data_IF_401720845177
#
_entry.id   IF_401720845177
#
_cell.length_a   1.000
_cell.length_b   1.000
_cell.length_c   1.000
_cell.angle_alpha   90.00
_cell.angle_beta   90.00
_cell.angle_gamma   90.00
#
_symmetry.space_group_name_H-M   'P 1'
#
loop_
_entity.id
_entity.type
_entity.pdbx_description
1 polymer ?
#
# COMPACT_ATOMS: atom_id res chain seq x y z
N UNK A 1 0.30 -0.39 23.88
CA UNK A 1 0.63 0.33 22.86
C UNK A 1 0.64 -1.50 22.14
N UNK A 2 0.24 -1.41 20.79
CA UNK A 2 0.55 -2.38 20.13
C UNK A 2 2.08 -2.12 19.51
N UNK A 3 2.88 -3.04 19.68
CA UNK A 3 4.48 -3.05 19.65
C UNK A 3 4.63 -4.55 18.94
N UNK A 4 5.37 -4.66 17.32
CA UNK A 4 5.53 -5.88 16.66
C UNK A 4 6.67 -6.41 17.34
N UNK A 5 7.61 -5.57 17.97
CA UNK A 5 8.82 -6.06 18.28
C UNK A 5 9.50 -6.10 19.82
N UNK A 6 9.06 -6.87 20.81
CA UNK A 6 9.30 -7.37 22.19
C UNK A 6 10.44 -7.48 22.81
N UNK A 7 11.47 -7.24 23.00
CA UNK A 7 13.13 -7.82 23.14
C UNK A 7 13.03 -7.60 24.85
N UNK A 8 13.96 -8.69 25.37
CA UNK A 8 13.78 -8.73 26.83
C UNK A 8 15.30 -8.44 27.17
N UNK A 9 15.61 -8.29 28.41
CA UNK A 9 16.90 -8.02 28.71
C UNK A 9 16.73 -8.00 30.65
N UNK A 10 17.87 -7.58 31.05
CA UNK A 10 18.01 -7.43 32.56
C UNK A 10 18.34 -6.21 32.92
N UNK A 11 17.24 -5.71 33.61
CA UNK A 11 17.19 -4.58 34.09
C UNK A 11 17.91 -4.30 35.01
N UNK A 12 18.91 -3.17 34.40
CA UNK A 12 20.09 -2.56 35.62
C UNK A 12 19.85 -1.09 36.29
N UNK A 13 18.56 -0.27 35.73
CA UNK A 13 18.23 1.06 36.60
C UNK A 13 17.32 0.74 35.95
N UNK A 14 16.01 1.47 36.70
CA UNK A 14 14.78 1.34 37.05
C UNK A 14 14.59 2.87 36.45
N UNK A 15 13.01 2.61 35.87
CA UNK A 15 12.27 3.96 34.83
C UNK A 15 11.93 3.44 33.66
N UNK A 16 11.18 4.46 32.67
CA UNK A 16 10.63 4.07 31.81
C UNK A 16 11.11 5.71 30.77
N UNK A 17 11.01 5.05 29.58
CA UNK A 17 11.37 6.24 28.57
C UNK A 17 10.85 5.89 26.93
N UNK A 18 10.71 6.84 26.27
CA UNK A 18 9.68 6.82 25.02
C UNK A 18 11.33 7.56 24.30
N UNK A 19 11.73 7.08 22.49
CA UNK A 19 12.47 7.64 22.05
C UNK A 19 13.15 7.12 20.35
N UNK A 20 14.16 7.19 20.06
CA UNK A 20 14.86 7.26 18.95
C UNK A 20 15.56 6.68 19.55
N UNK A 21 16.53 5.73 18.69
CA UNK A 21 17.59 4.83 19.41
C UNK A 21 18.91 4.92 18.76
N UNK A 22 20.19 5.37 19.43
CA UNK A 22 21.18 5.30 18.61
C UNK A 22 21.79 4.60 18.74
N UNK A 23 22.21 3.37 17.45
CA UNK A 23 22.89 2.20 18.08
C UNK A 23 24.52 3.33 17.52
N UNK A 24 25.72 2.47 18.79
CA UNK A 24 26.81 2.93 18.53
C UNK A 24 27.76 1.68 18.53
N UNK A 25 28.57 1.92 17.57
CA UNK A 25 29.48 0.64 16.85
C UNK A 25 30.88 0.99 16.89
N UNK A 26 31.11 2.29 16.27
CA UNK A 26 32.74 2.81 16.30
C UNK A 26 32.81 4.17 17.57
N UNK A 27 34.11 4.60 17.13
CA UNK A 27 34.52 5.95 17.93
C UNK A 27 33.74 6.83 17.06
N UNK A 28 33.74 6.51 15.51
CA UNK A 28 32.77 7.59 14.83
C UNK A 28 31.33 8.15 15.31
N UNK A 29 30.81 6.68 15.41
CA UNK A 29 29.30 6.68 16.17
C UNK A 29 29.33 7.85 17.53
N UNK A 30 30.22 7.57 18.20
CA UNK A 30 29.98 8.66 19.23
C UNK A 30 30.18 10.24 19.22
N UNK A 31 31.18 10.57 18.53
CA UNK A 31 30.54 11.86 17.60
C UNK A 31 29.76 12.33 16.97
N UNK A 32 28.93 11.20 16.62
CA UNK A 32 27.29 11.48 16.04
C UNK A 32 26.41 11.59 16.83
N UNK A 33 26.97 11.21 17.69
CA UNK A 33 25.62 10.62 18.79
C UNK A 33 24.49 12.34 19.19
N UNK A 34 23.37 11.80 19.14
CA UNK A 34 22.13 12.92 19.23
C UNK A 34 21.68 12.73 20.46
N UNK A 35 22.00 13.84 21.34
CA UNK A 35 20.87 14.38 22.17
C UNK A 35 19.66 13.86 22.80
N UNK A 36 19.06 13.44 23.68
CA UNK A 36 18.42 12.83 23.63
C UNK A 36 17.67 11.07 23.47
N UNK A 37 18.80 10.61 22.64
CA UNK A 37 18.56 9.42 22.35
C UNK A 37 18.92 8.30 23.32
N UNK A 38 18.19 7.15 22.98
CA UNK A 38 18.58 5.74 23.76
C UNK A 38 19.47 5.32 23.28
N UNK A 39 20.77 5.24 23.98
CA UNK A 39 21.71 4.87 23.56
C UNK A 39 22.08 3.03 23.67
N UNK A 40 22.33 2.74 22.46
CA UNK A 40 22.48 1.38 22.30
C UNK A 40 23.61 0.70 21.81
N UNK A 41 24.27 -0.23 22.27
CA UNK A 41 25.76 -0.98 21.63
C UNK A 41 25.76 -2.40 22.34
N UNK A 42 26.83 -2.73 21.81
CA UNK A 42 27.36 -4.49 22.43
C UNK A 42 27.80 -4.36 23.99
N UNK A 43 28.72 -3.49 24.10
CA UNK A 43 29.14 -2.97 25.43
C UNK A 43 29.47 -1.86 25.49
N UNK A 44 30.02 -1.45 26.15
CA UNK A 44 30.15 0.31 27.14
C UNK A 44 31.66 0.38 27.81
N UNK A 45 32.35 1.41 26.97
CA UNK A 45 33.88 1.14 27.83
C UNK A 45 33.64 3.36 28.41
N UNK A 46 34.77 3.56 28.94
CA UNK A 46 34.83 4.73 29.81
C UNK A 46 34.85 6.05 29.08
N UNK A 47 35.26 5.58 27.29
CA UNK A 47 34.81 6.55 26.05
C UNK A 47 33.80 6.49 26.45
N UNK A 48 32.37 6.11 26.62
CA UNK A 48 31.47 6.20 26.49
C UNK A 48 30.34 7.36 27.25
N UNK A 49 30.89 7.13 28.38
CA UNK A 49 30.77 7.99 29.48
C UNK A 49 30.28 9.72 28.63
N UNK A 50 30.82 10.11 28.10
CA UNK A 50 30.67 11.78 27.28
C UNK A 50 29.31 11.59 26.97
N UNK A 51 28.91 10.82 26.02
CA UNK A 51 27.39 10.79 25.62
C UNK A 51 26.52 9.87 26.76
N UNK A 52 26.84 9.01 27.49
CA UNK A 52 25.34 8.71 28.35
C UNK A 52 25.14 10.03 29.07
N UNK A 53 25.86 10.93 29.79
CA UNK A 53 25.76 12.11 30.21
C UNK A 53 23.88 13.11 28.79
N UNK A 54 24.20 12.69 27.82
CA UNK A 54 23.34 13.24 26.45
C UNK A 54 22.05 12.06 26.11
N UNK A 55 22.36 11.16 27.18
CA UNK A 55 21.45 9.89 26.91
C UNK A 55 20.12 10.28 27.65
N UNK A 56 19.16 9.32 26.99
CA UNK A 56 17.36 9.34 28.30
C UNK A 56 17.38 8.02 28.68
N UNK A 57 18.23 6.97 28.10
CA UNK A 57 18.32 5.19 28.43
C UNK A 57 19.30 4.78 27.74
N UNK A 58 19.85 3.74 28.06
CA UNK A 58 20.78 3.01 27.94
C UNK A 58 20.06 1.22 27.38
N UNK A 59 20.85 0.91 26.46
CA UNK A 59 20.99 -0.66 26.27
C UNK A 59 21.90 -1.08 25.81
N UNK A 60 22.57 -2.49 26.72
CA UNK A 60 23.19 -3.36 25.97
C UNK A 60 23.47 -4.50 25.61
N UNK A 61 23.53 -4.95 24.48
CA UNK A 61 23.78 -6.81 24.20
C UNK A 61 24.20 -7.24 25.18
N UNK A 62 25.51 -7.22 25.54
CA UNK A 62 26.50 -7.60 26.90
C UNK A 62 26.43 -6.63 28.24
N UNK A 63 26.18 -7.66 29.26
CA UNK A 63 26.74 -6.72 30.51
C UNK A 63 25.28 -7.46 31.88
N UNK A 64 25.78 -7.22 32.94
CA UNK A 64 24.88 -7.64 33.82
C UNK A 64 25.05 -6.13 35.10
N UNK A 65 24.48 -6.85 35.88
CA UNK A 65 24.18 -5.50 37.06
C UNK A 65 25.43 -4.52 37.99
N UNK A 66 26.21 -5.25 37.07
CA UNK A 66 27.70 -4.48 37.97
C UNK A 66 28.55 -3.79 36.46
N UNK A 67 27.98 -4.10 35.40
CA UNK A 67 28.23 -3.38 34.06
C UNK A 67 28.75 -1.92 34.54
N UNK A 68 29.82 -1.58 33.27
CA UNK A 68 29.92 -0.21 33.08
C UNK A 68 29.13 0.92 32.97
N UNK A 69 27.80 0.53 31.72
CA UNK A 69 26.47 0.92 31.71
C UNK A 69 25.59 1.12 32.68
N UNK A 70 25.63 -0.80 33.53
CA UNK A 70 24.71 -0.20 34.50
C UNK A 70 25.10 0.76 36.05
N UNK A 71 26.20 0.48 36.33
CA UNK A 71 26.87 1.75 37.45
C UNK A 71 26.48 3.52 36.42
N UNK A 72 26.99 3.80 35.76
CA UNK A 72 26.69 4.87 35.08
C UNK A 72 25.61 5.23 35.12
N UNK A 73 24.49 4.25 34.53
CA UNK A 73 23.01 4.61 34.48
C UNK A 73 22.52 5.01 35.86
N UNK A 74 22.61 4.08 37.20
CA UNK A 74 22.12 3.95 38.32
C UNK A 74 22.62 5.45 38.97
N UNK A 75 23.86 6.14 38.76
CA UNK A 75 23.85 7.10 39.47
C UNK A 75 23.87 8.55 38.30
N UNK A 76 22.96 8.43 36.79
CA UNK A 76 22.82 9.64 36.25
C UNK A 76 21.18 9.31 36.06
N UNK A 77 20.33 8.24 36.91
CA UNK A 77 18.97 8.15 36.78
C UNK A 77 18.74 7.60 35.77
N UNK A 78 19.38 6.90 34.70
CA UNK A 78 18.74 6.70 33.65
C UNK A 78 18.08 5.42 33.87
N UNK A 79 17.51 5.40 33.04
CA UNK A 79 16.48 3.45 32.46
C UNK A 79 17.70 2.50 32.26
N UNK A 80 17.88 1.25 31.92
CA UNK A 80 19.06 0.82 31.51
C UNK A 80 18.35 -0.84 31.77
N UNK A 81 18.61 -1.06 30.43
CA UNK A 81 18.34 -2.83 30.07
C UNK A 81 19.62 -3.13 29.79
N UNK A 82 20.46 -4.18 30.02
CA UNK A 82 21.74 -4.77 29.77
C UNK A 82 21.45 -6.61 29.26
N UNK A 83 22.43 -7.27 28.74
CA UNK A 83 22.01 -8.16 28.45
C UNK A 83 20.92 -8.86 27.61
N UNK A 84 20.86 -8.12 26.31
CA UNK A 84 19.70 -8.53 25.62
C UNK A 84 20.10 -9.35 24.66
N UNK A 85 21.11 -9.46 24.62
CA UNK A 85 21.80 -10.50 23.43
C UNK A 85 22.36 -9.76 22.20
N UNK A 86 23.20 -10.02 21.39
CA UNK A 86 23.75 -9.21 20.22
C UNK A 86 22.92 -9.55 18.74
N UNK A 87 22.06 -10.76 18.67
CA UNK A 87 21.36 -11.39 18.00
C UNK A 87 19.80 -9.90 17.89
N UNK A 88 19.34 -9.82 19.51
CA UNK A 88 18.44 -8.75 19.57
C UNK A 88 18.53 -7.31 18.99
N UNK A 89 20.41 -7.03 19.40
CA UNK A 89 20.86 -5.81 18.68
C UNK A 89 20.68 -5.39 16.99
N UNK A 90 20.64 -6.60 15.94
CA UNK A 90 20.56 -6.78 14.95
C UNK A 90 19.00 -6.91 13.95
N UNK A 91 17.95 -6.45 15.24
CA UNK A 91 16.72 -6.54 14.87
C UNK A 91 16.42 -4.91 15.15
N UNK A 92 17.54 -4.04 15.59
CA UNK A 92 17.26 -2.79 15.82
C UNK A 92 18.14 -1.88 14.61
N UNK A 93 17.46 -0.72 14.73
CA UNK A 93 18.30 0.56 13.44
C UNK A 93 18.63 1.99 14.48
N UNK A 94 19.53 2.64 14.08
CA UNK A 94 19.74 3.86 14.22
C UNK A 94 18.31 4.81 14.09
N UNK A 95 17.80 5.00 14.89
CA UNK A 95 16.88 6.37 14.31
C UNK A 95 15.05 5.45 14.86
N UNK A 96 15.48 4.32 14.87
CA UNK A 96 13.99 3.24 15.79
C UNK A 96 13.45 3.83 16.69
N UNK A 97 12.29 4.61 16.93
CA UNK A 97 11.58 4.93 17.81
C UNK A 97 11.31 3.73 18.52
N UNK A 98 11.78 3.58 20.41
CA UNK A 98 11.47 2.84 21.34
C UNK A 98 10.45 3.26 22.55
N UNK A 99 9.61 2.47 23.26
CA UNK A 99 9.11 2.68 24.41
C UNK A 99 10.30 1.32 25.30
N UNK A 100 11.18 1.97 25.97
CA UNK A 100 11.54 1.06 27.10
C UNK A 100 11.17 1.18 28.42
N UNK A 101 10.76 0.07 28.72
CA UNK A 101 10.74 -0.38 29.87
C UNK A 101 11.64 -1.31 30.82
N UNK A 102 12.50 -0.17 31.57
CA UNK A 102 13.57 -1.08 32.04
C UNK A 102 12.60 -1.59 34.02
N UNK A 103 11.91 -1.08 34.54
CA UNK A 103 11.14 -1.78 35.24
C UNK A 103 10.71 -3.12 35.17
N UNK A 104 10.13 -3.41 33.90
CA UNK A 104 9.43 -4.96 33.41
C UNK A 104 10.77 -5.86 32.59
N UNK A 105 12.08 -4.94 32.35
CA UNK A 105 13.02 -5.23 31.75
C UNK A 105 12.92 -5.24 30.34
N UNK A 106 11.66 -4.61 29.66
CA UNK A 106 11.40 -5.06 28.35
C UNK A 106 11.31 -3.52 27.34
N UNK A 107 11.82 -4.03 26.25
CA UNK A 107 11.58 -2.89 25.35
C UNK A 107 10.62 -3.51 23.91
N UNK A 108 10.36 -1.82 23.67
CA UNK A 108 8.91 -1.89 22.42
C UNK A 108 9.62 -1.34 21.47
N UNK A 109 9.88 -2.03 20.49
CA UNK A 109 10.01 -1.10 19.35
C UNK A 109 8.20 -0.76 18.55
N UNK A 110 8.54 0.62 18.39
CA UNK A 110 7.28 1.32 17.91
C UNK A 110 7.65 1.09 16.33
N UNK A 111 6.84 0.37 15.36
CA UNK A 111 7.05 0.18 14.00
C UNK A 111 6.56 1.73 13.70
N UNK A 112 6.77 2.26 12.75
CA UNK A 112 6.66 3.84 12.07
C UNK A 112 5.81 3.04 11.01
N UNK A 113 4.69 3.05 10.80
CA UNK A 113 3.48 2.05 9.68
C UNK A 113 4.32 3.16 8.31
N UNK A 114 4.68 4.54 8.28
CA UNK A 114 4.92 4.89 7.12
C UNK A 114 6.10 4.44 6.86
N UNK A 115 7.21 3.96 7.06
CA UNK A 115 8.78 3.41 6.50
C UNK A 115 8.17 2.21 6.15
N UNK A 116 7.42 1.18 7.23
CA UNK A 116 6.47 -0.16 6.58
C UNK A 116 6.07 -0.02 5.13
N UNK A 117 5.24 1.33 5.15
CA UNK A 117 4.49 1.39 3.83
C UNK A 117 5.56 1.63 2.67
N UNK A 118 6.47 2.83 2.72
CA UNK A 118 7.19 3.15 2.04
C UNK A 118 8.37 1.85 1.59
N UNK A 119 8.96 1.14 2.62
CA UNK A 119 9.86 -0.15 2.08
C UNK A 119 9.08 -1.08 1.58
N UNK A 120 7.36 -1.66 1.36
CA UNK A 120 6.09 -1.56 0.85
C UNK A 120 6.56 -1.60 -0.94
N UNK A 121 5.82 -0.13 -1.00
CA UNK A 121 6.38 0.81 -1.97
C UNK A 121 7.24 0.52 -3.23
N UNK A 122 8.50 0.58 -2.22
CA UNK A 122 9.77 0.14 -3.13
C UNK A 122 10.07 -1.06 -3.84
N UNK A 123 9.15 -1.89 -2.91
CA UNK A 123 9.09 -3.24 -3.43
C UNK A 123 7.78 -3.66 -5.05
N UNK A 124 7.28 -3.04 -4.36
CA UNK A 124 6.25 -3.10 -5.58
C UNK A 124 7.00 -2.15 -6.92
N UNK A 125 7.55 -0.84 -7.07
CA UNK A 125 7.92 -0.25 -7.51
C UNK A 125 9.29 -0.56 -8.58
N UNK A 126 10.08 -1.86 -7.97
CA UNK A 126 11.16 -2.63 -8.29
C UNK A 126 10.84 -3.61 -9.05
N UNK A 127 9.10 -4.19 -8.92
CA UNK A 127 8.71 -5.00 -10.16
C UNK A 127 8.12 -4.21 -11.39
N UNK A 128 7.81 -2.76 -11.26
CA UNK A 128 7.16 -2.23 -12.04
C UNK A 128 8.41 -1.78 -13.06
N UNK A 129 9.82 -1.74 -12.89
CA UNK A 129 11.12 -1.25 -13.33
C UNK A 129 10.91 -1.90 -14.97
N UNK A 130 11.06 -0.48 -16.11
CA UNK A 130 10.96 -1.47 -17.27
C UNK A 130 9.83 -1.61 -18.21
N UNK A 131 8.63 -1.48 -17.42
CA UNK A 131 7.62 -1.85 -17.92
C UNK A 131 6.80 -0.39 -18.42
N UNK A 132 6.55 -0.38 -20.13
CA UNK A 132 5.57 0.77 -20.40
C UNK A 132 4.45 0.78 -19.92
N UNK A 133 4.15 2.29 -19.64
CA UNK A 133 2.45 2.32 -19.49
C UNK A 133 1.48 2.82 -21.07
N UNK A 134 0.38 1.88 -20.79
CA UNK A 134 -0.60 2.72 -21.96
C UNK A 134 -1.52 3.73 -21.44
N UNK A 135 -1.74 4.99 -21.93
CA UNK A 135 -1.10 5.31 -23.21
C UNK A 135 0.37 6.15 -22.61
N UNK A 136 0.33 6.82 -21.82
CA UNK A 136 1.73 7.08 -21.32
C UNK A 136 1.98 7.05 -19.66
N UNK A 137 4.01 7.09 -19.77
CA UNK A 137 3.95 7.12 -18.19
C UNK A 137 3.36 7.88 -17.13
N UNK A 138 3.48 7.14 -15.93
CA UNK A 138 2.93 7.88 -14.50
C UNK A 138 3.65 9.55 -13.98
N UNK A 139 4.61 9.58 -14.87
CA UNK A 139 5.15 10.98 -14.48
C UNK A 139 4.33 12.05 -15.78
N UNK A 140 3.76 11.37 -17.15
CA UNK A 140 3.16 12.40 -18.03
C UNK A 140 2.25 12.70 -17.76
N UNK A 141 1.55 11.84 -17.26
CA UNK A 141 0.42 12.09 -16.17
C UNK A 141 -0.14 12.60 -15.30
N UNK A 142 0.57 12.18 -14.26
CA UNK A 142 0.19 12.83 -12.98
C UNK A 142 0.25 14.02 -12.61
N UNK A 143 1.72 14.58 -13.64
CA UNK A 143 2.18 16.02 -13.11
C UNK A 143 1.19 17.07 -13.26
N UNK A 144 0.35 16.77 -14.14
CA UNK A 144 -0.61 17.75 -14.28
C UNK A 144 -1.62 18.33 -13.44
N UNK A 145 -1.76 16.90 -12.15
CA UNK A 145 -2.88 17.06 -11.31
C UNK A 145 -3.05 16.82 -10.05
N UNK A 146 -1.69 15.64 -9.96
CA UNK A 146 -1.73 14.93 -8.84
C UNK A 146 -1.61 15.92 -7.29
N UNK A 147 -1.11 17.33 -7.46
CA UNK A 147 -0.79 18.70 -6.42
C UNK A 147 -2.32 19.22 -6.32
N UNK A 148 -3.06 19.39 -7.05
CA UNK A 148 -4.70 19.57 -6.79
C UNK A 148 -5.35 18.25 -6.12
N UNK A 149 -4.91 16.95 -7.10
CA UNK A 149 -6.01 16.00 -6.00
C UNK A 149 -5.13 15.48 -4.58
N UNK A 150 -4.33 15.35 -3.93
CA UNK A 150 -3.91 15.68 -2.85
C UNK A 150 -4.22 16.58 -1.67
N UNK A 151 -4.66 17.48 -2.18
CA UNK A 151 -5.37 18.85 -2.07
C UNK A 151 -6.48 18.73 -1.81
N UNK A 152 -7.42 18.52 -3.02
CA UNK A 152 -8.63 17.63 -2.94
C UNK A 152 -8.96 16.62 -1.40
N UNK A 153 -8.03 15.80 -1.47
CA UNK A 153 -8.53 14.63 -0.69
C UNK A 153 -8.13 15.63 0.38
N UNK A 154 -7.17 15.98 1.05
CA UNK A 154 -6.91 16.77 2.79
C UNK A 154 -7.69 17.29 3.06
N UNK A 155 -8.92 17.86 2.23
CA UNK A 155 -9.49 18.98 2.38
C UNK A 155 -10.68 18.17 2.82
N UNK A 156 -11.52 17.30 1.59
CA UNK A 156 -12.15 16.95 2.13
C UNK A 156 -12.13 15.35 3.23
N UNK A 157 -10.94 14.97 3.58
CA UNK A 157 -10.93 14.31 4.68
C UNK A 157 -11.52 14.75 5.64
N UNK A 158 -10.89 16.41 6.45
CA UNK A 158 -10.70 16.99 7.68
C UNK A 158 -12.21 17.38 7.56
N UNK A 159 -12.59 18.08 6.16
CA UNK A 159 -14.36 17.97 6.37
C UNK A 159 -15.27 17.41 6.94
N UNK A 160 -14.93 15.80 6.12
CA UNK A 160 -15.70 14.85 6.97
C UNK A 160 -15.77 14.69 8.60
N UNK A 161 -14.60 14.79 8.96
CA UNK A 161 -14.30 14.75 10.12
C UNK A 161 -14.74 15.57 10.86
N UNK A 162 -14.77 16.72 10.72
CA UNK A 162 -15.64 17.76 11.33
C UNK A 162 -16.83 17.81 11.36
N UNK A 163 -17.37 17.19 10.51
CA UNK A 163 -18.91 16.90 10.23
C UNK A 163 -19.62 15.50 10.76
N UNK A 164 -18.38 15.21 11.83
CA UNK A 164 -18.33 14.14 12.57
C UNK A 164 -18.64 12.85 11.76
N UNK A 165 -18.17 12.48 10.92
CA UNK A 165 -18.05 11.04 10.44
C UNK A 165 -16.65 10.26 10.92
N UNK A 166 -17.19 8.99 11.45
CA UNK A 166 -16.62 8.09 11.96
C UNK A 166 -15.78 7.63 10.69
N UNK A 167 -14.71 6.65 11.66
CA UNK A 167 -13.36 6.58 11.02
C UNK A 167 -13.70 4.81 9.65
N UNK A 168 -15.27 4.27 10.29
CA UNK A 168 -16.00 3.34 9.81
C UNK A 168 -16.43 4.13 7.99
N UNK A 169 -17.22 5.18 8.75
CA UNK A 169 -18.33 5.57 7.91
C UNK A 169 -16.95 6.64 6.50
N UNK A 170 -16.18 6.96 7.03
CA UNK A 170 -15.00 7.54 6.11
C UNK A 170 -14.69 6.28 5.05
N UNK A 171 -14.47 4.99 6.15
CA UNK A 171 -13.49 3.76 5.04
C UNK A 171 -14.78 3.19 4.20
N UNK A 172 -16.09 3.19 4.50
CA UNK A 172 -16.77 2.65 3.76
C UNK A 172 -17.19 3.67 2.34
N UNK A 173 -16.68 4.83 2.31
CA UNK A 173 -16.92 5.72 0.95
C UNK A 173 -15.71 5.17 -0.05
N UNK A 174 -15.19 3.98 0.11
CA UNK A 174 -14.03 3.58 -0.37
C UNK A 174 -14.46 1.88 -0.78
N UNK A 175 -14.39 1.69 -1.87
CA UNK A 175 -14.91 0.11 -2.48
C UNK A 175 -13.94 -0.89 -1.53
N UNK A 176 -12.70 -0.61 -1.80
CA UNK A 176 -11.95 -1.21 -1.12
C UNK A 176 -10.39 -0.82 -0.75
N UNK A 177 -9.73 -1.69 0.01
CA UNK A 177 -8.74 -1.30 0.80
C UNK A 177 -7.30 -0.58 -0.36
N UNK A 178 -7.63 -1.10 -1.73
CA UNK A 178 -6.39 -1.29 -2.95
C UNK A 178 -6.51 0.73 -3.06
N UNK A 179 -8.01 0.66 -3.48
CA UNK A 179 -8.40 2.52 -4.00
C UNK A 179 -7.88 3.29 -2.91
N UNK A 180 -7.65 3.01 -1.45
CA UNK A 180 -7.21 3.66 -0.61
C UNK A 180 -5.05 3.29 -0.72
N UNK A 181 -4.88 2.64 -0.77
CA UNK A 181 -3.23 2.24 -0.42
C UNK A 181 -2.92 2.90 -2.35
N UNK A 182 -3.50 3.03 -2.95
CA UNK A 182 -3.17 3.53 -4.30
C UNK A 182 -3.21 5.14 -4.10
N UNK A 183 -4.34 5.12 -4.01
CA UNK A 183 -4.42 6.61 -3.58
C UNK A 183 -3.25 7.37 -2.80
N UNK A 184 -2.26 6.82 -1.89
CA UNK A 184 -1.31 7.34 -1.15
C UNK A 184 0.13 6.93 -2.11
N UNK A 185 0.05 5.62 -2.66
CA UNK A 185 0.89 5.32 -3.10
C UNK A 185 1.11 6.55 -4.83
N UNK A 186 0.39 6.80 -5.65
CA UNK A 186 0.34 7.51 -6.72
C UNK A 186 0.25 9.11 -6.30
N UNK A 187 -0.66 9.72 -4.93
CA UNK A 187 -0.69 11.09 -4.96
C UNK A 187 -0.54 11.59 -3.90
N UNK A 188 -0.01 11.04 -2.63
CA UNK A 188 0.36 11.13 -1.25
C UNK A 188 1.66 11.26 -0.94
N UNK A 189 1.94 10.35 -1.34
CA UNK A 189 3.70 9.51 -1.29
C UNK A 189 4.97 11.48 -1.57
N UNK A 190 4.81 11.34 -2.67
CA UNK A 190 5.55 13.06 -3.28
C UNK A 190 4.57 14.11 -3.72
N UNK A 191 3.32 14.09 -3.76
CA UNK A 191 2.50 15.18 -4.45
C UNK A 191 2.02 15.84 -3.35
N UNK A 192 1.96 15.08 -1.80
CA UNK A 192 1.50 16.35 -1.15
C UNK A 192 2.56 17.00 -0.62
N UNK A 193 3.73 16.68 -0.76
CA UNK A 193 5.30 17.71 -0.81
C UNK A 193 5.07 18.86 -1.77
N UNK A 194 4.99 18.30 -2.71
CA UNK A 194 5.21 19.57 -4.60
C UNK A 194 3.85 20.28 -4.31
N UNK A 195 2.74 19.54 -3.13
CA UNK A 195 1.48 20.34 -3.27
C UNK A 195 1.64 21.80 -2.33
N UNK A 196 2.78 21.42 -0.81
CA UNK A 196 3.22 22.18 -0.09
C UNK A 196 3.89 23.42 -0.64
N UNK A 197 5.05 23.10 -1.79
CA UNK A 197 6.05 23.74 -2.01
C UNK A 197 5.65 24.61 -3.16
N UNK A 198 4.18 24.48 -4.14
CA UNK A 198 4.26 25.03 -5.31
C UNK A 198 2.74 25.60 -5.11
N UNK A 199 1.59 25.38 -4.42
CA UNK A 199 0.30 25.71 -4.59
C UNK A 199 -0.04 26.52 -3.39
N UNK A 200 -0.92 26.90 -2.99
CA UNK A 200 -1.49 27.91 -2.07
C UNK A 200 -1.59 26.66 -0.42
N UNK A 201 -1.70 25.40 -1.32
CA UNK A 201 -2.12 24.25 0.32
C UNK A 201 -1.05 24.21 1.35
N UNK A 202 -1.04 24.73 2.14
CA UNK A 202 0.36 24.62 3.54
C UNK A 202 -0.03 23.63 4.49
N UNK A 203 0.89 23.31 4.81
CA UNK A 203 0.66 22.13 5.67
C UNK A 203 2.31 21.58 6.47
N UNK A 204 1.90 21.33 7.78
CA UNK A 204 3.03 21.28 8.47
C UNK A 204 3.69 19.53 8.40
N UNK A 205 4.86 19.49 8.72
CA UNK A 205 4.98 17.94 9.02
C UNK A 205 4.01 17.31 9.57
N UNK A 206 3.59 17.49 10.87
CA UNK A 206 2.62 16.64 11.97
C UNK A 206 1.62 16.49 11.21
N UNK A 207 1.30 17.20 10.61
CA UNK A 207 -0.29 17.62 9.81
C UNK A 207 -0.06 16.11 8.48
N UNK A 208 0.93 16.25 7.87
CA UNK A 208 1.07 15.02 6.77
C UNK A 208 1.54 13.76 7.27
N UNK A 209 2.20 13.83 8.46
CA UNK A 209 2.09 12.28 9.05
C UNK A 209 0.62 12.16 9.88
N UNK A 210 0.09 12.74 10.47
CA UNK A 210 -1.27 12.55 11.04
C UNK A 210 -2.16 12.37 9.82
N UNK A 211 -2.17 12.61 8.57
CA UNK A 211 -3.27 12.63 7.55
C UNK A 211 -2.65 11.06 7.02
N UNK A 212 -1.84 10.47 7.14
CA UNK A 212 -1.15 9.06 6.68
C UNK A 212 -0.97 8.34 7.73
N UNK A 213 -1.37 8.64 9.16
CA UNK A 213 -1.95 7.60 10.05
C UNK A 213 -3.23 7.57 10.58
N UNK A 214 -4.19 8.84 10.03
CA UNK A 214 -5.66 8.44 9.66
C UNK A 214 -5.64 7.73 9.21
N UNK A 215 -5.36 7.50 7.42
CA UNK A 215 -5.56 7.08 6.73
C UNK A 215 -5.20 4.99 6.58
N UNK A 216 -4.26 5.63 7.40
CA UNK A 216 -3.80 4.01 7.67
C UNK A 216 -4.93 3.21 8.90
N UNK A 217 -5.29 4.18 9.80
CA UNK A 217 -6.54 3.88 10.88
C UNK A 217 -7.90 3.19 10.08
N UNK A 218 -8.04 3.21 8.67
CA UNK A 218 -9.41 3.83 8.00
C UNK A 218 -8.93 2.25 7.19
N UNK A 219 -8.06 2.00 6.79
CA UNK A 219 -7.38 1.01 6.12
C UNK A 219 -7.60 -0.26 6.92
N UNK A 220 -7.06 -0.07 7.85
CA UNK A 220 -7.38 -1.41 9.18
C UNK A 220 -8.84 -1.60 9.33
N UNK A 221 -9.05 -1.20 9.19
CA UNK A 221 -11.03 -1.44 9.28
C UNK A 221 -11.31 -2.16 8.02
N UNK A 222 -10.69 -2.04 6.94
CA UNK A 222 -11.21 -3.13 6.26
C UNK A 222 -9.87 -4.40 5.75
N UNK A 223 -8.93 -3.84 6.05
CA UNK A 223 -8.19 -5.23 6.31
C UNK A 223 -6.90 -4.87 7.59
N UNK A 224 -7.12 -5.49 8.20
CA UNK A 224 -6.68 -6.15 9.59
C UNK A 224 -4.89 -6.72 9.61
N UNK A 225 -4.83 -7.30 8.49
CA UNK A 225 -3.78 -7.58 8.11
C UNK A 225 -2.58 -6.75 7.36
N UNK A 226 -3.00 -5.59 7.30
CA UNK A 226 -2.55 -4.13 6.73
C UNK A 226 -0.93 -3.85 7.24
N UNK A 227 -0.04 -3.83 6.14
CA UNK A 227 1.34 -3.73 6.34
C UNK A 227 2.09 -4.90 7.77
N UNK A 228 1.17 -5.73 8.21
CA UNK A 228 1.47 -6.93 9.00
C UNK A 228 1.78 -8.18 8.57
N UNK A 229 0.71 -8.17 7.10
CA UNK A 229 0.82 -9.52 6.22
C UNK A 229 0.14 -9.00 5.01
N UNK A 230 0.97 -8.57 4.11
CA UNK A 230 0.40 -7.76 3.03
C UNK A 230 -0.05 -8.76 2.37
N UNK A 231 0.27 -9.82 2.24
CA UNK A 231 0.02 -11.61 1.86
C UNK A 231 -0.85 -11.93 1.93
N UNK A 232 -2.01 -11.67 2.83
CA UNK A 232 -2.94 -12.27 3.48
C UNK A 232 -4.22 -11.02 3.23
N UNK A 233 -4.32 -10.65 2.49
CA UNK A 233 -5.71 -9.75 2.46
C UNK A 233 -6.72 -10.22 2.95
N UNK A 234 -7.50 -9.77 3.64
CA UNK A 234 -8.96 -10.57 3.85
C UNK A 234 -9.64 -9.74 3.93
N UNK A 235 -10.62 -9.67 2.88
CA UNK A 235 -11.70 -8.86 2.87
C UNK A 235 -13.04 -9.30 3.24
N UNK A 236 -13.32 -10.50 3.33
CA UNK A 236 -14.21 -11.33 3.52
C UNK A 236 -14.42 -12.40 5.06
N UNK A 237 -15.36 -11.79 5.85
CA UNK A 237 -15.34 -12.81 7.13
C UNK A 237 -16.19 -14.00 6.69
N UNK A 238 -15.36 -15.69 7.26
CA UNK A 238 -14.98 -16.41 7.20
C UNK A 238 -16.96 -17.27 6.57
N UNK A 239 -17.94 -16.67 7.13
CA UNK A 239 -19.40 -16.67 7.24
C UNK A 239 -19.53 -16.25 5.34
N UNK A 240 -19.12 -15.52 4.83
CA UNK A 240 -19.15 -14.92 3.74
C UNK A 240 -18.55 -16.00 2.79
N UNK A 241 -17.51 -16.52 2.96
CA UNK A 241 -17.27 -17.31 2.64
C UNK A 241 -17.23 -18.80 2.14
N UNK A 242 -17.94 -19.17 3.46
CA UNK A 242 -19.01 -20.54 3.59
C UNK A 242 -20.20 -20.18 2.43
N UNK A 243 -21.10 -19.31 2.66
CA UNK A 243 -22.02 -19.33 1.62
C UNK A 243 -21.55 -19.36 0.05
N UNK A 244 -20.26 -18.64 -0.34
CA UNK A 244 -19.81 -18.83 -1.68
C UNK A 244 -19.50 -20.10 -2.07
N UNK A 245 -18.84 -21.12 -0.93
CA UNK A 245 -18.62 -22.68 -0.91
C UNK A 245 -19.88 -23.11 -1.36
N UNK A 246 -20.95 -23.29 -0.72
CA UNK A 246 -22.24 -23.79 -1.03
C UNK A 246 -22.54 -23.61 -2.70
N UNK A 247 -22.09 -22.89 -3.42
CA UNK A 247 -21.83 -23.03 -4.82
C UNK A 247 -21.47 -24.40 -5.55
N UNK A 248 -21.53 -24.44 -7.02
CA UNK A 248 -21.14 -25.43 -7.46
C UNK A 248 -19.73 -24.83 -8.15
N UNK A 249 -19.04 -24.95 -7.76
CA UNK A 249 -17.41 -24.59 -8.51
C UNK A 249 -17.62 -26.06 -9.86
N UNK A 250 -16.78 -25.22 -11.15
CA UNK A 250 -16.27 -25.81 -11.82
C UNK A 250 -15.18 -26.68 -11.75
N UNK A 251 -14.84 -27.84 -12.20
CA UNK A 251 -13.81 -28.90 -11.78
C UNK A 251 -12.53 -28.20 -13.16
N UNK A 252 -11.46 -27.92 -12.87
CA UNK A 252 -10.36 -27.18 -13.58
C UNK A 252 -9.43 -28.49 -14.18
N UNK A 253 -9.84 -29.47 -13.97
CA UNK A 253 -9.21 -30.75 -14.29
C UNK A 253 -9.81 -30.89 -16.32
N UNK A 254 -10.67 -30.28 -16.39
CA UNK A 254 -11.37 -30.80 -17.69
C UNK A 254 -10.73 -29.63 -18.45
N UNK A 255 -10.01 -29.93 -19.67
CA UNK A 255 -8.99 -28.80 -20.10
C UNK A 255 -10.25 -27.48 -20.62
N UNK A 256 -10.94 -27.95 -21.69
CA UNK A 256 -11.82 -26.82 -22.10
C UNK A 256 -12.50 -25.90 -21.11
N UNK A 257 -12.65 -26.55 -19.77
CA UNK A 257 -13.05 -25.26 -18.59
C UNK A 257 -11.88 -24.80 -18.63
N UNK A 258 -10.93 -25.28 -18.10
CA UNK A 258 -9.45 -24.85 -17.54
C UNK A 258 -8.94 -23.04 -18.71
N UNK A 259 -9.11 -23.90 -20.07
CA UNK A 259 -8.74 -22.56 -21.03
C UNK A 259 -10.07 -21.67 -21.05
N UNK A 260 -12.05 -21.95 -20.79
CA UNK A 260 -12.50 -20.65 -21.37
C UNK A 260 -12.43 -19.54 -19.91
N UNK A 261 -12.37 -20.75 -18.72
CA UNK A 261 -12.02 -19.83 -17.77
C UNK A 261 -10.53 -18.83 -17.43
N UNK A 262 -9.49 -19.27 -18.11
CA UNK A 262 -8.03 -18.94 -18.67
C UNK A 262 -8.50 -17.42 -19.58
N UNK A 263 -9.50 -17.71 -20.51
CA UNK A 263 -9.43 -16.53 -21.63
C UNK A 263 -10.40 -15.48 -20.87
N UNK A 264 -11.33 -15.77 -20.52
CA UNK A 264 -12.28 -15.04 -19.32
C UNK A 264 -11.25 -14.27 -19.07
N UNK A 265 -10.82 -14.96 -18.11
CA UNK A 265 -9.81 -14.49 -17.37
C UNK A 265 -8.69 -12.94 -17.56
N UNK A 266 -8.33 -13.55 -18.93
CA UNK A 266 -7.28 -12.52 -19.64
C UNK A 266 -8.56 -11.40 -19.97
N UNK A 267 -9.57 -11.56 -20.76
CA UNK A 267 -10.26 -10.52 -21.28
C UNK A 267 -10.66 -10.08 -20.66
N UNK A 268 -11.16 -10.10 -19.32
CA UNK A 268 -11.60 -9.34 -18.12
C UNK A 268 -10.10 -8.42 -17.37
N UNK A 269 -9.08 -8.91 -17.60
CA UNK A 269 -8.18 -8.19 -17.26
C UNK A 269 -7.99 -6.44 -18.39
N UNK A 270 -7.78 -7.47 -19.35
CA UNK A 270 -7.55 -6.62 -20.63
C UNK A 270 -8.36 -5.67 -20.54
N UNK A 271 -9.82 -5.78 -20.45
CA UNK A 271 -11.05 -4.82 -20.59
C UNK A 271 -10.86 -3.54 -19.44
N UNK A 272 -10.19 -4.20 -18.27
CA UNK A 272 -10.15 -3.60 -16.92
C UNK A 272 -9.04 -2.48 -17.85
N UNK A 273 -7.87 -3.11 -18.05
CA UNK A 273 -6.96 -1.91 -18.46
C UNK A 273 -7.33 -1.06 -19.56
N UNK A 274 -8.12 -1.47 -20.12
CA UNK A 274 -8.89 -0.60 -21.79
C UNK A 274 -9.08 0.45 -20.85
N UNK A 275 -10.43 0.07 -19.90
CA UNK A 275 -11.33 1.43 -19.53
C UNK A 275 -10.85 2.51 -18.55
N UNK A 276 -9.49 1.81 -17.71
CA UNK A 276 -8.87 2.67 -16.79
C UNK A 276 -7.52 3.35 -16.58
N UNK A 277 -6.61 2.52 -18.60
CA UNK A 277 -5.49 2.81 -18.28
C UNK A 277 -4.87 1.75 -17.90
N UNK A 278 -3.53 1.83 -17.79
CA UNK A 278 -2.58 0.96 -17.54
C UNK A 278 -2.07 1.76 -15.82
N UNK A 279 -1.93 2.52 -15.59
CA UNK A 279 -2.00 3.42 -14.67
C UNK A 279 -3.04 3.12 -13.30
N UNK A 280 -4.11 3.28 -13.77
CA UNK A 280 -5.33 3.20 -12.84
C UNK A 280 -6.13 1.79 -12.75
N UNK A 281 -5.76 0.90 -13.33
CA UNK A 281 -6.36 -0.55 -13.61
C UNK A 281 -6.67 -1.00 -11.82
N UNK A 282 -5.76 -0.57 -10.96
CA UNK A 282 -6.13 -1.16 -9.77
C UNK A 282 -7.44 -0.63 -9.44
N UNK A 283 -8.02 0.78 -9.30
CA UNK A 283 -9.10 1.31 -9.47
C UNK A 283 -10.26 0.51 -9.98
N UNK A 284 -10.09 -0.73 -10.86
CA UNK A 284 -11.38 -1.19 -11.52
C UNK A 284 -11.40 -2.53 -11.12
N UNK A 285 -10.39 -3.12 -9.91
CA UNK A 285 -10.39 -4.54 -9.50
C UNK A 285 -9.21 -4.91 -8.21
N UNK A 286 -9.45 -5.55 -7.54
CA UNK A 286 -8.76 -5.77 -6.52
C UNK A 286 -8.61 -7.69 -6.35
N UNK A 287 -7.46 -8.24 -5.66
CA UNK A 287 -7.77 -9.35 -5.39
C UNK A 287 -6.64 -9.83 -4.03
N UNK A 288 -7.79 -11.05 -3.37
CA UNK A 288 -7.60 -11.27 -1.80
C UNK A 288 -7.57 -11.98 -2.01
N UNK A 289 -7.24 -12.45 -0.67
CA UNK A 289 -7.26 -14.74 -0.33
C UNK A 289 -5.11 -14.08 0.32
N UNK A 290 -4.63 -15.54 0.83
CA UNK A 290 -5.72 -16.51 0.26
C UNK A 290 -6.66 -17.00 1.38
N UNK A 291 -7.98 -17.43 1.12
CA UNK A 291 -8.68 -18.00 2.43
C UNK A 291 -8.23 -19.78 2.65
N UNK A 292 -7.89 -19.48 3.70
CA UNK A 292 -7.45 -21.45 3.75
C UNK A 292 -9.45 -21.99 4.28
N UNK A 293 -9.62 -23.13 2.89
CA UNK A 293 -10.65 -23.61 3.16
C UNK A 293 -11.13 -24.84 3.33
N UNK A 294 -11.92 -25.57 3.42
CA UNK A 294 -12.34 -27.03 3.13
C UNK A 294 -13.28 -27.14 2.13
N UNK A 295 -13.67 -27.85 0.63
CA UNK A 295 -13.92 -27.94 -0.53
C UNK A 295 -14.32 -29.11 -1.03
N UNK A 296 -15.39 -29.82 -0.80
CA UNK A 296 -15.24 -31.22 -1.29
C UNK A 296 -14.84 -32.55 -0.53
N UNK A 297 -14.22 -32.02 0.55
CA UNK A 297 -13.64 -32.68 1.52
C UNK A 297 -12.14 -32.60 1.59
N UNK A 298 -11.84 -31.45 0.66
CA UNK A 298 -10.30 -30.77 0.39
C UNK A 298 -9.88 -29.63 1.33
N UNK A 299 -8.66 -29.91 1.38
CA UNK A 299 -8.23 -28.99 1.92
C UNK A 299 -8.05 -27.68 0.72
N UNK A 300 -7.85 -26.85 0.72
CA UNK A 300 -7.26 -25.56 -0.36
C UNK A 300 -7.04 -23.89 0.02
N UNK A 301 -6.42 -23.32 -0.84
CA UNK A 301 -7.12 -21.93 -1.08
C UNK A 301 -7.75 -21.54 -2.00
N UNK A 302 -8.57 -20.71 -1.36
CA UNK A 302 -9.15 -19.71 -2.24
C UNK A 302 -8.46 -18.45 -2.41
N UNK A 303 -8.80 -17.95 -3.55
CA UNK A 303 -8.25 -16.51 -4.31
C UNK A 303 -9.34 -16.17 -4.82
N UNK A 304 -9.72 -14.48 -4.79
CA UNK A 304 -11.22 -13.97 -5.20
C UNK A 304 -10.25 -12.62 -6.28
N UNK A 305 -10.54 -12.82 -7.23
CA UNK A 305 -10.30 -11.45 -8.20
C UNK A 305 -11.66 -10.59 -8.16
N UNK A 306 -11.85 -9.64 -7.51
CA UNK A 306 -13.24 -9.27 -7.62
C UNK A 306 -12.93 -7.68 -8.87
N UNK A 307 -13.93 -7.55 -9.72
CA UNK A 307 -13.66 -6.46 -10.78
C UNK A 307 -15.35 -5.67 -10.83
N UNK A 308 -14.50 -4.02 -10.54
CA UNK A 308 -16.20 -3.62 -9.84
C UNK A 308 -16.13 -2.33 -10.75
N UNK A 309 -17.17 -1.41 -11.09
CA UNK A 309 -17.14 0.00 -11.94
C UNK A 309 -16.76 -0.33 -13.55
N UNK A 310 -17.41 -2.04 -14.10
CA UNK A 310 -17.00 -2.22 -14.85
C UNK A 310 -18.16 -1.60 -16.26
N UNK A 311 -18.42 -0.21 -15.72
CA UNK A 311 -19.98 0.38 -16.45
C UNK A 311 -19.14 1.87 -16.03
N UNK A 312 -18.01 2.28 -16.64
CA UNK A 312 -18.04 3.79 -16.39
C UNK A 312 -18.67 4.52 -17.16
N UNK A 313 -19.54 5.11 -17.42
CA UNK A 313 -20.99 5.90 -18.24
C UNK A 313 -20.59 7.03 -18.20
N UNK A 314 -20.27 7.97 -17.47
CA UNK A 314 -19.88 9.27 -17.02
C UNK A 314 -18.51 9.55 -17.69
N UNK A 315 -17.55 8.18 -18.08
CA UNK A 315 -15.87 8.80 -18.45
C UNK A 315 -16.20 7.86 -20.10
N UNK A 316 -16.69 6.96 -20.25
CA UNK A 316 -16.41 6.51 -21.07
C UNK A 316 -18.32 6.06 -21.86
N UNK A 317 -18.89 6.49 -22.55
CA UNK A 317 -20.03 6.10 -23.02
C UNK A 317 -20.80 5.17 -23.41
N UNK A 318 -19.83 4.45 -24.48
CA UNK A 318 -19.46 3.10 -25.16
C UNK A 318 -19.72 1.60 -24.26
N UNK A 319 -19.36 2.23 -22.77
CA UNK A 319 -19.24 1.18 -21.95
C UNK A 319 -20.93 1.00 -21.55
N UNK A 320 -21.61 2.08 -21.88
CA UNK A 320 -23.08 1.16 -22.20
C UNK A 320 -23.40 -0.25 -22.58
N UNK A 321 -22.64 -0.83 -22.99
CA UNK A 321 -22.32 -2.01 -24.07
C UNK A 321 -22.23 -3.18 -23.45
N UNK A 322 -21.62 -3.04 -22.25
CA UNK A 322 -20.66 -4.09 -21.41
C UNK A 322 -21.83 -4.43 -20.23
N UNK A 323 -22.66 -5.91 -20.52
CA UNK A 323 -23.69 -6.03 -19.97
C UNK A 323 -23.60 -6.09 -18.36
N UNK A 324 -23.29 -6.14 -17.48
CA UNK A 324 -22.08 -6.57 -16.47
C UNK A 324 -21.54 -5.17 -15.63
N UNK A 325 -21.86 -5.19 -14.30
CA UNK A 325 -21.45 -4.16 -13.53
C UNK A 325 -19.73 -4.58 -12.70
N UNK A 326 -20.43 -6.10 -11.74
CA UNK A 326 -19.48 -6.57 -10.81
C UNK A 326 -19.35 -7.59 -11.42
N UNK A 327 -17.79 -8.20 -11.20
CA UNK A 327 -17.76 -9.39 -11.94
C UNK A 327 -16.74 -10.13 -10.47
N UNK A 328 -17.00 -11.25 -9.93
CA UNK A 328 -15.80 -11.69 -8.74
C UNK A 328 -15.33 -13.20 -9.47
N UNK A 329 -13.88 -13.72 -9.37
CA UNK A 329 -13.58 -14.76 -10.06
C UNK A 329 -13.12 -15.45 -8.89
N UNK A 330 -13.64 -16.79 -8.37
CA UNK A 330 -13.20 -17.45 -7.68
C UNK A 330 -12.45 -18.50 -7.80
N UNK A 331 -10.93 -18.61 -6.99
CA UNK A 331 -10.25 -19.52 -8.12
C UNK A 331 -9.95 -20.52 -6.33
N UNK A 332 -9.87 -21.82 -6.66
CA UNK A 332 -9.72 -22.52 -5.12
C UNK A 332 -8.22 -23.56 -5.85
N UNK A 333 -6.82 -23.40 -5.54
CA UNK A 333 -6.16 -23.97 -5.76
C UNK A 333 -5.35 -25.18 -4.33
N UNK A 334 -4.64 -25.97 -4.64
CA UNK A 334 -4.14 -26.91 -3.47
C UNK A 334 -3.70 -26.25 -2.65
N UNK A 335 -3.25 -26.99 -1.32
CA UNK A 335 -3.89 -26.13 -0.08
C UNK A 335 -1.55 -25.58 -0.23
N UNK A 336 -0.94 -26.49 -0.88
CA UNK A 336 0.55 -26.41 -0.53
C UNK A 336 0.68 -25.18 -1.81
N UNK A 337 0.03 -24.52 -2.53
CA UNK A 337 0.22 -23.50 -3.49
C UNK A 337 1.04 -22.15 -3.06
N UNK A 338 2.16 -22.50 -4.11
CA UNK A 338 3.12 -21.01 -3.38
C UNK A 338 2.38 -19.83 -4.50
N UNK A 339 2.51 -18.62 -3.62
CA UNK A 339 2.00 -17.69 -3.93
C UNK A 339 2.88 -16.04 -3.63
N UNK A 340 2.42 -15.07 -4.27
CA UNK A 340 3.53 -13.68 -3.50
C UNK A 340 2.32 -12.94 -3.94
N UNK A 341 2.13 -11.29 -3.63
CA UNK A 341 1.15 -10.05 -3.23
C UNK A 341 2.03 -9.22 -2.65
N UNK A 342 2.16 -8.22 -3.54
CA UNK A 342 2.67 -6.62 -2.81
C UNK A 342 1.71 -6.00 -1.96
N UNK A 343 2.03 -4.75 -1.89
CA UNK A 343 1.13 -3.99 -0.97
C UNK A 343 0.53 -3.42 -1.86
N UNK A 344 0.44 -3.51 -3.32
CA UNK A 344 -0.68 -2.63 -3.96
C UNK A 344 -1.90 -3.73 -4.43
N UNK A 345 -1.85 -4.93 -4.02
CA UNK A 345 -2.60 -6.20 -4.25
C UNK A 345 -2.09 -6.89 -5.02
N UNK A 346 -1.24 -7.10 -5.67
CA UNK A 346 -1.06 -7.52 -7.01
C UNK A 346 -0.45 -9.02 -6.76
N UNK A 347 -1.46 -9.85 -6.69
CA UNK A 347 -1.32 -11.39 -6.18
C UNK A 347 -0.65 -12.10 -7.84
N UNK A 348 0.16 -12.84 -7.84
CA UNK A 348 1.25 -13.90 -8.21
C UNK A 348 0.87 -15.10 -7.58
N UNK A 349 0.22 -16.10 -8.81
CA UNK A 349 0.80 -17.69 -8.46
C UNK A 349 1.89 -17.81 -8.29
N UNK A 350 2.85 -18.40 -7.64
CA UNK A 350 4.00 -18.99 -8.26
C UNK A 350 4.29 -20.26 -8.85
N UNK A 351 3.40 -20.96 -8.44
CA UNK A 351 3.35 -22.32 -8.83
C UNK A 351 2.79 -22.13 -10.76
N UNK A 352 2.92 -23.43 -11.47
CA UNK A 352 2.35 -23.84 -12.30
C UNK A 352 0.63 -24.00 -11.98
N UNK A 353 -0.37 -23.07 -12.86
CA UNK A 353 -1.44 -22.80 -12.35
C UNK A 353 -2.17 -23.73 -12.79
N UNK A 354 -2.10 -24.25 -14.04
CA UNK A 354 -2.77 -25.52 -14.39
C UNK A 354 -2.99 -26.86 -13.69
N UNK A 355 -1.61 -26.79 -13.28
CA UNK A 355 -1.83 -27.77 -12.12
C UNK A 355 -2.20 -27.91 -10.72
N UNK A 356 -1.70 -26.76 -10.52
CA UNK A 356 -2.20 -26.18 -9.00
C UNK A 356 -4.04 -25.69 -8.93
N UNK A 357 -4.31 -25.35 -9.89
CA UNK A 357 -5.72 -25.05 -9.75
C UNK A 357 -6.93 -25.64 -9.96
N UNK A 358 -7.78 -25.92 -9.19
CA UNK A 358 -8.40 -27.25 -8.99
C UNK A 358 -10.09 -26.91 -9.08
N UNK A 359 -10.52 -26.05 -8.85
CA UNK A 359 -11.84 -24.99 -9.03
C UNK A 359 -12.15 -24.01 -9.11
N UNK A 360 -13.00 -23.68 -10.08
CA UNK A 360 -13.27 -22.30 -10.27
C UNK A 360 -14.74 -21.44 -10.29
N UNK A 361 -15.09 -20.48 -10.39
CA UNK A 361 -16.86 -20.26 -10.76
C UNK A 361 -16.02 -18.80 -10.60
N UNK A 362 -17.03 -18.21 -11.44
CA UNK A 362 -17.54 -16.73 -12.12
C UNK A 362 -19.02 -16.48 -11.37
N UNK A 363 -18.96 -15.08 -10.82
CA UNK A 363 -20.19 -14.74 -9.86
C UNK A 363 -20.19 -12.95 -10.76
N UNK A 364 -21.09 -12.68 -11.78
CA UNK A 364 -21.30 -11.71 -12.29
C UNK A 364 -22.59 -10.82 -12.03
N UNK A 365 -22.57 -9.61 -11.18
CA UNK A 365 -23.76 -8.81 -10.61
C UNK A 365 -24.40 -9.40 -9.62
N UNK A 366 -24.17 -10.88 -8.81
CA UNK A 366 -24.56 -12.23 -7.93
C UNK A 366 -25.09 -13.01 -8.58
N UNK A 367 -25.15 -13.00 -9.77
CA UNK A 367 -25.40 -14.84 -10.79
C UNK A 367 -24.28 -15.57 -10.98
N UNK A 368 -24.53 -16.84 -10.32
CA UNK A 368 -23.61 -17.40 -10.80
C UNK A 368 -23.50 -17.74 -12.71
N UNK A 369 -22.44 -17.92 -13.73
CA UNK A 369 -22.42 -17.92 -14.60
C UNK A 369 -22.52 -19.32 -15.21
N UNK A 370 -23.05 -19.92 -16.37
CA UNK A 370 -22.93 -20.91 -16.88
C UNK A 370 -21.65 -20.69 -18.09
N UNK A 371 -21.04 -22.47 -18.51
CA UNK A 371 -19.77 -21.79 -18.92
C UNK A 371 -19.77 -21.52 -21.10
N UNK A 372 -21.65 -21.62 -21.18
CA UNK A 372 -21.46 -20.65 -22.24
C UNK A 372 -21.88 -18.88 -22.23
N UNK A 373 -22.46 -18.87 -20.77
CA UNK A 373 -22.41 -17.28 -20.63
C UNK A 373 -21.19 -16.55 -20.52
N UNK A 374 -19.95 -17.41 -19.87
CA UNK A 374 -18.82 -17.35 -19.95
C UNK A 374 -17.65 -16.67 -20.93
N UNK A 375 -18.12 -17.75 -22.44
CA UNK A 375 -17.52 -17.72 -23.15
C UNK A 375 -18.13 -16.67 -24.08
N UNK A 376 -19.55 -16.47 -23.95
CA UNK A 376 -20.19 -15.16 -24.76
C UNK A 376 -19.71 -13.81 -23.94
N UNK A 377 -19.65 -13.79 -22.88
CA UNK A 377 -19.34 -12.60 -22.07
C UNK A 377 -17.55 -12.11 -22.71
N UNK A 378 -16.89 -13.40 -22.40
CA UNK A 378 -15.44 -13.34 -22.54
C UNK A 378 -15.15 -12.43 -24.34
N UNK A 379 -16.49 -13.03 -25.30
CA UNK A 379 -16.20 -12.52 -26.51
C UNK A 379 -16.33 -11.20 -26.04
N UNK A 380 -17.65 -10.86 -25.89
CA UNK A 380 -17.97 -9.22 -25.73
C UNK A 380 -17.14 -8.40 -24.88
N UNK A 381 -16.24 -8.59 -23.89
CA UNK A 381 -15.15 -8.11 -23.42
C UNK A 381 -13.66 -8.11 -24.13
N UNK A 382 -13.52 -8.75 -25.36
CA UNK A 382 -12.29 -8.49 -26.13
C UNK A 382 -13.36 -7.64 -27.07
N UNK A 383 -14.21 -7.49 -27.68
CA UNK A 383 -14.68 -6.19 -28.76
C UNK A 383 -14.47 -5.26 -27.85
N UNK A 384 -15.30 -5.26 -27.30
CA UNK A 384 -15.46 -3.41 -25.91
C UNK A 384 -13.98 -3.48 -25.66
N UNK A 385 -12.71 -4.05 -25.15
CA UNK A 385 -11.61 -3.51 -24.96
C UNK A 385 -10.97 -3.17 -26.34
N UNK A 386 -10.53 -3.42 -27.64
CA UNK A 386 -10.76 -3.05 -28.31
C UNK A 386 -11.20 -1.83 -29.36
N UNK A 387 -12.38 -1.88 -28.84
CA UNK A 387 -13.12 -0.85 -29.53
C UNK A 387 -12.69 0.42 -28.51
N UNK A 388 -12.35 0.33 -26.63
CA UNK A 388 -12.06 1.37 -26.27
C UNK A 388 -10.50 1.57 -26.54
N UNK A 389 -9.52 0.95 -26.52
CA UNK A 389 -7.99 0.94 -27.49
C UNK A 389 -8.28 1.86 -28.56
N UNK A 390 -8.65 1.66 -29.62
CA UNK A 390 -8.64 2.50 -30.85
C UNK A 390 -9.57 3.77 -30.48
N UNK A 391 -10.59 3.75 -29.67
CA UNK A 391 -11.18 4.78 -29.58
C UNK A 391 -10.24 5.98 -28.53
N UNK A 392 -9.34 5.55 -27.65
CA UNK A 392 -8.18 6.48 -27.13
C UNK A 392 -6.92 6.39 -27.64
N UNK A 393 -6.97 5.70 -28.56
CA UNK A 393 -5.54 6.03 -29.99
C UNK A 393 -6.14 7.18 -30.84
N UNK A 394 -7.37 7.69 -31.10
CA UNK A 394 -8.00 8.45 -32.00
C UNK A 394 -7.85 9.70 -30.75
N UNK A 395 -7.92 9.75 -29.75
CA UNK A 395 -7.84 10.89 -28.91
C UNK A 395 -6.24 11.88 -29.06
N UNK A 396 -6.79 13.30 -29.32
CA UNK A 396 -5.52 13.83 -28.93
C UNK A 396 -4.27 13.73 -27.45
N UNK A 397 -3.41 13.84 -27.38
CA UNK A 397 -2.59 13.63 -26.45
C UNK A 397 -3.32 14.17 -24.93
N UNK A 398 -3.52 15.36 -25.32
CA UNK A 398 -4.07 16.39 -24.12
C UNK A 398 -5.87 15.98 -23.47
N UNK A 399 -6.89 15.57 -24.41
CA UNK A 399 -7.59 14.57 -24.33
C UNK A 399 -7.38 13.11 -23.49
N UNK A 400 -6.48 12.73 -23.99
CA UNK A 400 -6.18 11.34 -22.90
C UNK A 400 -5.88 12.30 -21.26
N UNK A 401 -4.95 13.03 -21.50
CA UNK A 401 -4.90 13.32 -20.39
C UNK A 401 -6.07 14.05 -19.49
N UNK A 402 -7.05 14.61 -19.72
CA UNK A 402 -8.33 14.91 -19.22
C UNK A 402 -8.77 14.18 -19.23
N UNK A 403 -9.05 12.78 -19.77
CA UNK A 403 -9.74 11.09 -19.47
C UNK A 403 -8.74 10.84 -18.26
N UNK A 404 -7.69 11.13 -17.90
CA UNK A 404 -6.86 10.09 -17.00
C UNK A 404 -7.53 11.27 -15.33
N UNK A 405 -7.34 12.57 -15.51
CA UNK A 405 -7.78 13.24 -14.56
C UNK A 405 -9.53 12.89 -14.32
N UNK A 406 -10.34 12.55 -15.31
CA UNK A 406 -11.83 12.18 -15.17
C UNK A 406 -12.11 10.53 -14.52
N UNK A 407 -10.75 10.24 -14.77
CA UNK A 407 -10.72 8.56 -14.08
C UNK A 407 -10.68 8.41 -12.92
N UNK A 408 -9.47 9.26 -12.46
CA UNK A 408 -9.19 9.29 -10.94
C UNK A 408 -10.50 10.26 -10.17
N UNK A 409 -11.00 11.23 -10.91
CA UNK A 409 -12.00 11.76 -9.77
C UNK A 409 -13.66 10.90 -9.82
N UNK A 410 -13.94 10.40 -10.76
CA UNK A 410 -14.55 9.74 -10.85
C UNK A 410 -14.99 7.87 -10.03
N UNK A 411 -13.17 7.86 -9.99
CA UNK A 411 -12.98 6.15 -9.09
C UNK A 411 -13.11 6.76 -7.62
N UNK A 412 -12.91 7.74 -7.27
CA UNK A 412 -13.34 8.88 -6.13
C UNK A 412 -14.69 9.69 -5.40
N UNK A 413 -15.17 9.35 -6.46
CA UNK A 413 -16.49 10.07 -6.61
C UNK A 413 -17.62 10.27 -5.03
N UNK A 414 -17.66 8.86 -4.70
CA UNK A 414 -18.35 8.70 -3.54
C UNK A 414 -17.37 9.43 -2.07
N UNK A 415 -16.56 9.20 -1.89
CA UNK A 415 -15.45 10.17 -1.36
C UNK A 415 -16.06 11.82 -1.26
N UNK A 416 -15.18 12.14 -2.98
CA UNK A 416 -15.50 13.64 -3.06
C UNK A 416 -17.34 13.99 -2.68
N UNK A 417 -18.53 13.07 -2.62
CA UNK A 417 -19.38 13.61 -2.74
C UNK A 417 -20.15 14.35 -4.05
N UNK A 418 -21.02 15.26 -3.84
CA UNK A 418 -21.56 16.15 -5.09
C UNK A 418 -20.54 16.83 -5.57
N UNK A 419 -19.49 17.16 -5.17
CA UNK A 419 -18.78 17.92 -5.42
C UNK A 419 -17.65 17.53 -6.49
N UNK A 420 -17.60 16.31 -6.67
CA UNK A 420 -16.59 15.46 -7.13
C UNK A 420 -16.37 16.35 -8.80
N UNK A 421 -17.24 16.65 -9.69
CA UNK A 421 -17.25 17.12 -10.88
C UNK A 421 -16.82 18.59 -10.93
N UNK A 422 -17.27 19.47 -9.95
CA UNK A 422 -16.59 20.76 -9.35
C UNK A 422 -14.91 20.83 -9.57
N UNK A 423 -14.08 19.26 -8.01
CA UNK A 423 -12.88 19.56 -8.07
C UNK A 423 -12.15 19.19 -9.65
N UNK A 424 -12.50 18.00 -9.88
CA UNK A 424 -12.45 17.41 -11.84
C UNK A 424 -12.04 18.37 -12.46
N UNK A 425 -12.99 19.48 -12.23
CA UNK A 425 -12.77 21.07 -13.45
C UNK A 425 -11.93 21.89 -13.18
N UNK A 426 -11.67 21.96 -11.47
CA UNK A 426 -10.13 23.21 -11.02
C UNK A 426 -9.03 22.21 -11.59
N UNK A 427 -9.00 20.49 -11.60
CA UNK A 427 -7.58 19.65 -11.87
C UNK A 427 -7.37 20.08 -13.52
N UNK A 428 -8.59 20.32 -14.16
CA UNK A 428 -8.30 19.92 -15.38
C UNK A 428 -7.77 21.47 -16.07
N UNK A 429 -8.31 22.84 -15.46
CA UNK A 429 -7.27 23.91 -15.66
C UNK A 429 -5.57 23.92 -15.83
N UNK A 430 -4.99 23.19 -15.29
CA UNK A 430 -3.89 22.36 -15.05
C UNK A 430 -3.22 22.24 -16.57
N UNK A 431 -4.56 21.38 -17.41
CA UNK A 431 -3.93 20.74 -18.70
C UNK A 431 -3.90 21.94 -19.53
N UNK A 432 -4.91 22.70 -19.37
CA UNK A 432 -4.76 24.30 -20.57
C UNK A 432 -3.67 25.32 -19.85
N UNK A 433 -3.05 24.88 -18.69
CA UNK A 433 -1.84 25.82 -18.65
C UNK A 433 -0.54 25.15 -18.97
N UNK A 434 -0.18 23.54 -18.63
CA UNK A 434 0.93 22.95 -18.81
C UNK A 434 1.36 22.22 -20.57
N UNK A 435 -0.30 22.69 -20.79
CA UNK A 435 -0.49 22.13 -22.41
C UNK A 435 0.43 21.05 -22.68
N UNK A 436 1.18 20.67 -24.03
CA UNK A 436 2.04 19.07 -24.15
C UNK A 436 3.39 18.91 -23.22
N UNK A 437 3.52 20.21 -22.64
CA UNK A 437 5.22 20.36 -22.02
C UNK A 437 5.17 18.63 -20.66
N UNK A 438 5.09 18.14 -20.40
CA UNK A 438 5.03 16.67 -19.88
C UNK A 438 5.14 15.77 -20.67
N UNK A 439 4.33 15.59 -21.56
CA UNK A 439 4.21 14.51 -22.29
C UNK A 439 5.63 14.36 -23.31
N UNK A 440 5.69 15.87 -23.67
CA UNK A 440 7.30 15.91 -24.14
C UNK A 440 8.63 15.95 -23.43
N UNK A 441 8.32 16.85 -22.34
CA UNK A 441 9.65 16.20 -21.33
C UNK A 441 9.88 15.14 -20.77
N UNK A 442 8.83 14.37 -21.05
CA UNK A 442 8.88 13.42 -20.43
C UNK A 442 8.60 11.28 -21.48
N UNK A 443 9.07 11.97 -22.84
CA UNK A 443 8.54 11.02 -23.61
C UNK A 443 9.54 9.61 -23.35
N UNK A 444 10.81 9.46 -22.77
CA UNK A 444 11.97 8.39 -22.92
C UNK A 444 11.57 8.12 -21.50
N UNK A 445 10.80 8.19 -21.31
CA UNK A 445 10.58 7.45 -19.15
C UNK A 445 11.55 7.56 -18.41
N UNK A 446 11.56 8.21 -17.74
CA UNK A 446 12.98 8.28 -16.82
C UNK A 446 12.97 7.53 -15.75
N UNK A 447 11.69 6.99 -15.37
CA UNK A 447 10.71 5.96 -13.85
C UNK A 447 11.68 5.03 -14.39
N UNK A 448 11.13 4.39 -16.03
CA UNK A 448 11.94 3.29 -16.20
C UNK A 448 13.46 2.93 -16.12
N UNK A 449 14.08 3.81 -16.25
CA UNK A 449 15.76 3.80 -15.88
C UNK A 449 16.16 4.12 -14.58
N UNK A 450 15.37 4.37 -13.67
CA UNK A 450 16.13 4.22 -12.49
C UNK A 450 16.47 2.97 -11.83
N UNK A 451 17.34 3.12 -10.85
CA UNK A 451 18.06 2.31 -10.42
C UNK A 451 17.32 1.90 -8.26
N UNK A 452 17.39 0.94 -7.74
CA UNK A 452 16.36 0.58 -6.92
C UNK A 452 17.02 2.14 -5.72
N UNK A 453 18.46 2.35 -5.44
CA UNK A 453 18.99 3.18 -4.63
C UNK A 453 18.13 4.40 -5.34
N UNK A 454 18.44 5.22 -5.92
CA UNK A 454 17.59 6.39 -6.26
C UNK A 454 16.29 6.43 -6.38
N UNK A 455 15.46 5.08 -6.90
CA UNK A 455 14.20 4.94 -6.20
C UNK A 455 14.15 5.66 -4.79
N UNK A 456 14.74 4.73 -4.05
CA UNK A 456 14.73 4.52 -2.13
C UNK A 456 15.27 5.91 -1.94
N UNK A 457 15.97 6.75 -2.71
CA UNK A 457 16.16 8.57 -2.75
C UNK A 457 15.48 9.35 -2.78
N UNK A 458 14.48 8.97 -4.14
CA UNK A 458 13.11 9.68 -4.33
C UNK A 458 12.53 9.47 -3.44
N UNK A 459 11.79 8.28 -2.62
CA UNK A 459 10.96 8.12 -1.84
C UNK A 459 11.71 8.46 -0.31
N UNK A 460 12.79 7.89 -0.05
CA UNK A 460 13.45 8.97 1.39
C UNK A 460 13.20 10.44 1.47
N UNK A 461 12.47 10.75 1.03
CA UNK A 461 11.95 12.11 1.40
C UNK A 461 10.43 11.79 2.17
N UNK A 462 9.80 10.58 2.01
CA UNK A 462 8.74 10.37 2.76
C UNK A 462 9.15 9.70 4.10
N UNK A 463 10.58 9.83 4.52
CA UNK A 463 11.27 9.26 5.81
C UNK A 463 12.04 11.32 6.21
N UNK A 464 11.95 12.16 5.62
CA UNK A 464 11.90 13.07 5.89
C UNK A 464 10.89 14.09 5.68
N UNK A 465 10.14 14.22 5.40
CA UNK A 465 8.69 14.45 5.36
C UNK A 465 8.07 14.40 6.75
N UNK A 466 8.36 12.98 7.72
CA UNK A 466 8.29 13.27 8.91
C UNK A 466 9.20 14.07 9.99
N UNK A 467 10.53 14.43 9.21
CA UNK A 467 11.57 15.04 10.03
C UNK A 467 12.28 16.41 9.71
N UNK A 468 11.70 16.76 8.37
CA UNK A 468 12.35 18.29 8.00
C UNK A 468 10.87 19.14 7.42
#
# INVERSE_FOLDING_TARGET
MESEITIKGVTASLGQVDGEIFIVKSFEDLVKFKEGAILVSITTDPSYTLIMGKCKGIITAIGGIASHAAIIAREAGLPCIVGIGEKEIQKLQTGDKIFMDANSGTIYKKENKIDLFTEGLLKTMARLKGKEYWPFSPIQILSYYESEVIKHFYKRFYELKDKGYSDKQIADLFENTDMIIDFLFNFACVSFKVAHEFTDFKTEIYEREKFFNDFFKIIKLKDSNFLTKPLERKYFEYDKINEILNYDFFNTKEEKIFMTFSAFKIAQFYYNWAIYYDLFAAYGSTSHGPYEITYKDKQGKLFIDEFYNQKPLEIWEHTKECSVKKISIYRIFENDTKYDMDISGRLRIMDDVKKKLKYTLIIADGKVLTLEEIEQLTTKLNELSLKQYKHVQELDDLEKIKKAIHITYYVYKDFFGEEWKELMNESLKNVDFFKEKFIEDYKDDPLSKLDKEKLKEMLYPLNNILHT
#
